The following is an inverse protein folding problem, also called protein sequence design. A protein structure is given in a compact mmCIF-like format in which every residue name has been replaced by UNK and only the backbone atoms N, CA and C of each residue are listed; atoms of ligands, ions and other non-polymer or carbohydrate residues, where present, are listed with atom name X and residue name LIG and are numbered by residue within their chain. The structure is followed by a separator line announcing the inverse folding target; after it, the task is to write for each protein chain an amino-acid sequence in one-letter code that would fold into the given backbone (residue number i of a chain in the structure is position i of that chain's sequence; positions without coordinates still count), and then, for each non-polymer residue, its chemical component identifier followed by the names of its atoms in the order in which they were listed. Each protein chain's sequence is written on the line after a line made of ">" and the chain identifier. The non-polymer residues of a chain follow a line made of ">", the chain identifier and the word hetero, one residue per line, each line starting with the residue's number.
data_IF_552066169396
#
_entry.id   IF_552066169396
#
_cell.length_a   1.000
_cell.length_b   1.000
_cell.length_c   1.000
_cell.angle_alpha   90.00
_cell.angle_beta   90.00
_cell.angle_gamma   90.00
#
_symmetry.space_group_name_H-M   'P 1'
#
loop_
_entity.id
_entity.type
_entity.pdbx_description
1 polymer ?
#
# COMPACT_ATOMS: atom_id res chain seq x y z
N UNK A 1 16.29 -10.36 -1.18
CA UNK A 1 14.96 -10.79 -0.89
C UNK A 1 14.21 -10.46 0.20
N UNK A 2 13.48 -9.68 1.31
CA UNK A 2 13.17 -9.16 2.46
C UNK A 2 11.81 -9.98 2.41
N UNK A 3 11.39 -10.13 4.20
CA UNK A 3 10.32 -10.15 4.04
C UNK A 3 9.57 -9.07 5.20
N UNK A 4 8.59 -8.65 4.52
CA UNK A 4 7.75 -7.27 4.57
C UNK A 4 6.65 -8.06 5.92
N UNK A 5 6.39 -6.93 7.08
CA UNK A 5 4.67 -6.75 7.47
C UNK A 5 4.47 -5.84 6.45
N UNK A 6 3.31 -5.99 5.87
CA UNK A 6 2.64 -5.12 4.75
C UNK A 6 0.96 -5.01 5.23
N UNK A 7 1.04 -3.72 6.16
CA UNK A 7 -0.66 -3.07 5.94
C UNK A 7 -0.56 -2.24 5.10
N UNK A 8 -2.20 -2.83 4.63
CA UNK A 8 -2.83 -2.70 3.50
C UNK A 8 -4.54 -1.77 3.69
N UNK A 9 -4.48 -1.07 3.65
CA UNK A 9 -5.61 -0.45 3.80
C UNK A 9 -6.65 0.22 2.04
N UNK A 10 -7.34 -0.63 1.84
CA UNK A 10 -8.23 -0.20 0.43
C UNK A 10 -9.52 1.02 0.97
N UNK A 11 -9.11 2.19 0.43
CA UNK A 11 -10.43 3.49 0.51
C UNK A 11 -11.30 3.33 -0.63
N UNK A 12 -12.41 3.10 -0.43
CA UNK A 12 -13.39 3.51 -1.62
C UNK A 12 -14.08 4.58 -1.89
N UNK A 13 -14.08 5.44 -3.01
CA UNK A 13 -14.66 6.24 -3.14
C UNK A 13 -16.09 6.96 -2.02
N UNK A 14 -16.90 6.13 -2.02
CA UNK A 14 -18.24 6.43 -1.18
C UNK A 14 -18.27 5.81 -0.08
N UNK A 15 -17.50 5.44 0.67
CA UNK A 15 -17.06 5.49 2.13
C UNK A 15 -15.62 6.36 2.54
N UNK A 16 -14.99 6.97 2.04
CA UNK A 16 -13.68 7.58 2.94
C UNK A 16 -13.12 6.58 3.87
N UNK A 17 -11.79 7.22 4.20
CA UNK A 17 -11.43 6.68 5.24
C UNK A 17 -12.13 6.00 6.13
N UNK A 18 -12.95 6.48 6.79
CA UNK A 18 -13.80 5.92 7.98
C UNK A 18 -14.27 4.57 7.48
N UNK A 19 -14.54 4.25 6.18
CA UNK A 19 -14.92 2.23 5.58
C UNK A 19 -14.03 1.62 5.25
N UNK A 20 -12.11 2.07 5.27
CA UNK A 20 -11.29 1.80 4.72
C UNK A 20 -11.28 0.12 5.21
N UNK A 21 -10.95 -0.88 4.33
CA UNK A 21 -11.00 -2.35 4.67
C UNK A 21 -8.78 -2.06 4.83
N UNK A 22 -8.69 -3.05 5.85
CA UNK A 22 -7.83 -3.02 6.06
C UNK A 22 -7.28 -4.35 6.49
N UNK A 23 -5.80 -4.47 6.03
CA UNK A 23 -5.57 -6.21 6.05
C UNK A 23 -3.94 -6.11 6.42
N UNK A 24 -3.56 -7.07 7.18
CA UNK A 24 -1.90 -6.98 7.67
C UNK A 24 -1.52 -8.63 7.34
N UNK A 25 -0.60 -8.77 6.64
CA UNK A 25 0.17 -9.95 5.89
C UNK A 25 1.56 -9.80 5.69
N UNK A 26 2.07 -10.76 5.67
CA UNK A 26 3.85 -11.12 5.69
C UNK A 26 3.52 -11.27 4.04
N UNK A 27 4.81 -10.56 3.66
CA UNK A 27 5.20 -11.11 2.35
C UNK A 27 6.74 -11.12 2.29
N UNK A 28 6.95 -12.07 1.14
CA UNK A 28 8.65 -11.53 0.92
C UNK A 28 8.86 -11.16 -0.26
N UNK A 29 9.54 -9.86 -1.05
CA UNK A 29 9.03 -9.18 -1.77
C UNK A 29 10.92 -9.11 -2.13
N UNK A 30 11.07 -8.44 -3.23
CA UNK A 30 12.26 -7.92 -4.00
C UNK A 30 12.74 -6.43 -2.94
N UNK A 31 11.56 -5.72 -3.54
CA UNK A 31 11.54 -4.17 -2.69
C UNK A 31 9.88 -4.10 -2.50
N UNK A 32 9.77 -2.50 -1.90
CA UNK A 32 8.30 -2.37 -1.91
C UNK A 32 7.22 -2.01 -2.44
N UNK A 33 8.20 -1.78 -4.01
CA UNK A 33 7.63 -1.37 -5.15
C UNK A 33 7.50 -2.21 -6.20
N UNK A 34 8.09 -3.42 -6.08
CA UNK A 34 8.23 -4.56 -6.93
C UNK A 34 6.66 -5.45 -5.96
N UNK A 35 6.81 -5.17 -4.92
CA UNK A 35 5.25 -6.21 -4.58
C UNK A 35 4.20 -5.14 -5.48
N UNK A 36 3.93 -4.21 -4.87
CA UNK A 36 3.19 -3.18 -5.57
C UNK A 36 2.91 -3.19 -6.81
N UNK A 37 4.26 -3.35 -7.84
CA UNK A 37 3.80 -3.67 -9.58
C UNK A 37 3.59 -5.38 -9.58
N UNK A 38 3.68 -6.17 -8.92
CA UNK A 38 3.26 -7.46 -8.46
C UNK A 38 1.84 -7.51 -8.50
N UNK A 39 0.80 -7.16 -7.07
CA UNK A 39 0.12 -7.41 -6.57
C UNK A 39 -1.15 -6.25 -6.98
N UNK A 40 -0.65 -4.85 -6.87
CA UNK A 40 -1.20 -3.99 -7.18
C UNK A 40 -2.21 -3.58 -7.87
N UNK A 41 -3.92 -3.43 -7.76
CA UNK A 41 -4.53 -3.38 -8.86
C UNK A 41 -4.71 -2.07 -9.45
N UNK A 42 -4.03 -0.71 -9.55
CA UNK A 42 -4.03 0.56 -9.45
C UNK A 42 -2.38 0.88 -9.44
N UNK A 43 -2.23 1.78 -10.69
CA UNK A 43 -0.85 2.69 -10.65
C UNK A 43 -0.28 3.17 -9.30
N UNK A 44 1.13 3.26 -9.13
CA UNK A 44 1.41 3.75 -8.19
C UNK A 44 1.56 5.81 -8.31
N UNK A 45 0.75 6.34 -7.50
CA UNK A 45 0.39 7.84 -7.28
C UNK A 45 1.80 8.19 -6.82
N UNK A 46 2.03 7.49 -5.50
CA UNK A 46 3.35 8.21 -4.32
C UNK A 46 3.80 7.33 -3.76
N UNK A 47 4.97 6.98 -3.69
CA UNK A 47 6.25 6.24 -2.56
C UNK A 47 6.49 7.09 -1.79
N UNK A 48 7.03 7.26 -0.30
CA UNK A 48 7.21 8.02 0.50
C UNK A 48 7.94 7.20 1.66
N UNK A 49 8.99 7.48 2.46
CA UNK A 49 9.56 6.82 3.46
C UNK A 49 9.48 7.92 4.36
N UNK A 50 8.34 7.08 5.38
CA UNK A 50 8.20 8.05 6.80
C UNK A 50 9.35 7.90 7.57
N UNK A 51 9.01 8.93 8.31
CA UNK A 51 9.72 9.49 10.13
C UNK A 51 10.37 8.31 10.81
N UNK A 52 9.59 6.91 10.60
CA UNK A 52 10.18 5.88 11.37
C UNK A 52 10.73 5.04 10.13
N UNK A 53 10.73 5.11 8.84
CA UNK A 53 11.73 4.14 8.24
C UNK A 53 10.81 3.22 7.31
N UNK A 54 9.92 3.28 7.47
CA UNK A 54 8.73 2.45 6.67
C UNK A 54 8.39 3.01 5.28
N UNK A 55 8.08 2.21 4.25
CA UNK A 55 7.93 2.86 3.26
C UNK A 55 6.19 2.55 3.32
N UNK A 56 5.63 3.70 2.66
CA UNK A 56 4.07 4.12 2.29
C UNK A 56 4.03 4.09 0.70
N UNK A 57 3.68 3.03 -0.05
CA UNK A 57 3.07 3.44 -1.27
C UNK A 57 1.82 3.45 -1.44
N UNK A 58 0.97 4.83 -2.38
CA UNK A 58 -0.04 5.06 -2.55
C UNK A 58 -0.01 4.23 -4.03
N UNK A 59 -1.06 3.76 -4.31
CA UNK A 59 -2.22 3.49 -5.54
C UNK A 59 -3.56 3.52 -5.62
N UNK A 60 -4.01 4.44 -6.44
CA UNK A 60 -5.64 4.64 -7.26
C UNK A 60 -5.85 5.31 -8.49
N UNK A 61 -6.91 5.11 -8.57
CA UNK A 61 -7.33 5.04 -9.89
C UNK A 61 -8.02 6.72 -10.78
N UNK A 62 -7.38 7.21 -9.88
CA UNK A 62 -7.70 9.10 -9.95
C UNK A 62 -9.13 9.25 -10.14
N UNK A 63 -9.92 8.22 -9.75
CA UNK A 63 -11.58 8.30 -9.43
C UNK A 63 -12.08 8.22 -8.34
N UNK A 64 -11.01 8.52 -7.30
CA UNK A 64 -11.20 8.47 -5.94
C UNK A 64 -11.22 6.64 -4.94
N UNK A 65 -10.57 5.63 -5.80
CA UNK A 65 -10.72 4.53 -4.82
C UNK A 65 -8.51 4.87 -4.61
N UNK A 66 -8.46 4.36 -3.47
CA UNK A 66 -6.86 4.47 -3.34
C UNK A 66 -6.78 3.31 -2.35
N UNK A 67 -5.61 2.64 -2.83
CA UNK A 67 -4.91 1.57 -2.17
C UNK A 67 -3.49 2.06 -1.25
N UNK A 68 -3.51 2.08 -0.08
CA UNK A 68 -2.26 2.13 0.71
C UNK A 68 -1.75 1.08 1.38
N UNK A 69 -0.70 0.90 0.85
CA UNK A 69 0.87 0.05 1.55
C UNK A 69 1.98 0.71 1.98
N UNK A 70 1.55 0.11 3.57
CA UNK A 70 2.57 0.65 4.25
C UNK A 70 3.72 -0.36 4.81
N UNK A 71 5.20 -0.54 4.35
CA UNK A 71 5.83 -1.52 3.91
C UNK A 71 6.83 -1.50 5.20
N UNK A 72 7.04 -2.64 6.37
CA UNK A 72 7.95 -2.34 7.76
C UNK A 72 8.72 -3.69 7.74
N UNK A 73 10.10 -3.58 7.28
CA UNK A 73 11.24 -4.71 8.29
C UNK A 73 11.14 -5.11 9.04
#
# INVERSE_FOLDING_TARGET
>A
MHEYEIFIEEINPCGGEKYSKKTLIEAEAASPEAYVKENGRFPVLESVRNGEGDIVIVTGDNQGSFVRYTFTE
#
